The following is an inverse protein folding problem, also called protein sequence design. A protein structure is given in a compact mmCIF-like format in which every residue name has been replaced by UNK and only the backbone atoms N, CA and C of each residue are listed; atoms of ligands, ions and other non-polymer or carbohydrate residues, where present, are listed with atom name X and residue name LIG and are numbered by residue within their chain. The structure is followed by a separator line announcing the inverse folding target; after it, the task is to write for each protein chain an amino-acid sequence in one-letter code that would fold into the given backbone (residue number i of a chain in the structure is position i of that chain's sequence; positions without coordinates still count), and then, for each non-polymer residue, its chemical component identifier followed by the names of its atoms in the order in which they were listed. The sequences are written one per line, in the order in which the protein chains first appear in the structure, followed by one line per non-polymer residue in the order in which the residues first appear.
data_IF_053266053668
#
_entry.id   IF_053266053668
#
_cell.length_a   1.000
_cell.length_b   1.000
_cell.length_c   1.000
_cell.angle_alpha   90.00
_cell.angle_beta   90.00
_cell.angle_gamma   90.00
#
_symmetry.space_group_name_H-M   'P 1'
#
loop_
_entity.id
_entity.type
_entity.pdbx_description
1 polymer ?
#
# COMPACT_ATOMS: atom_id res chain seq x y z
N UNK A 1 15.53 -2.38 3.21
CA UNK A 1 14.98 -2.93 3.82
C UNK A 1 15.06 -4.27 3.56
N UNK A 2 14.72 -4.70 5.01
CA UNK A 2 14.25 -6.67 5.22
C UNK A 2 13.52 -7.14 4.61
N UNK A 3 13.40 -6.84 3.34
CA UNK A 3 12.08 -7.82 2.00
C UNK A 3 10.47 -7.44 2.73
N UNK A 4 9.91 -6.69 3.31
CA UNK A 4 8.93 -6.38 3.48
C UNK A 4 7.91 -6.80 3.29
N UNK A 5 7.74 -7.46 1.55
CA UNK A 5 7.05 -8.02 0.39
C UNK A 5 7.06 -9.09 1.77
N UNK A 6 7.70 -9.91 1.31
CA UNK A 6 7.90 -11.19 1.65
C UNK A 6 7.21 -11.54 3.05
N UNK A 7 6.64 -10.82 3.81
CA UNK A 7 6.13 -10.97 5.08
C UNK A 7 4.23 -10.75 4.94
N UNK A 8 4.11 -10.13 3.96
CA UNK A 8 3.12 -9.53 3.51
C UNK A 8 1.53 -11.11 3.73
N UNK A 9 0.61 -10.62 3.97
CA UNK A 9 -0.32 -11.34 3.41
C UNK A 9 -0.34 -12.05 2.42
N UNK A 10 -1.12 -12.65 1.59
CA UNK A 10 -1.26 -13.06 -0.04
C UNK A 10 -1.78 -12.06 -0.62
N UNK A 11 -1.19 -11.24 -1.55
CA UNK A 11 -0.86 -9.88 -2.10
C UNK A 11 -1.96 -10.04 -3.95
N UNK A 12 -2.51 -9.13 -3.76
CA UNK A 12 -3.40 -9.03 -5.14
C UNK A 12 -3.10 -7.93 -5.89
N UNK A 13 -2.61 -7.96 -6.69
CA UNK A 13 -1.61 -6.43 -7.51
C UNK A 13 -2.73 -6.66 -8.73
N UNK A 14 -3.22 -5.30 -8.93
CA UNK A 14 -4.09 -4.50 -9.63
C UNK A 14 -3.53 -3.84 -10.54
N UNK A 15 -3.09 -4.13 -11.58
CA UNK A 15 -2.39 -3.20 -13.33
C UNK A 15 -3.18 -3.32 -14.25
N UNK A 16 -3.18 -2.09 -15.13
CA UNK A 16 -3.95 -1.69 -16.15
C UNK A 16 -3.70 -0.09 -16.21
N UNK A 17 -4.04 0.45 -17.72
CA UNK A 17 -4.36 1.75 -17.81
C UNK A 17 -5.25 2.18 -17.28
N UNK A 18 -6.60 1.47 -17.14
CA UNK A 18 -8.23 2.40 -16.65
C UNK A 18 -8.44 0.90 -15.69
N UNK A 19 -9.83 1.37 -15.21
CA UNK A 19 -10.37 0.84 -14.14
C UNK A 19 -9.61 -0.07 -13.36
N UNK A 20 -8.33 0.28 -12.65
CA UNK A 20 -7.57 -0.71 -11.46
C UNK A 20 -8.79 0.13 -10.28
N UNK A 21 -8.99 1.24 -9.84
CA UNK A 21 -9.38 1.83 -8.69
C UNK A 21 -10.69 1.32 -8.70
N UNK A 22 -11.69 1.06 -9.60
CA UNK A 22 -12.70 0.37 -9.51
C UNK A 22 -12.38 -1.35 -9.31
N UNK A 23 -11.56 -1.88 -9.70
CA UNK A 23 -11.57 -3.41 -9.93
C UNK A 23 -11.00 -3.58 -8.30
N UNK A 24 -10.28 -2.87 -8.20
CA UNK A 24 -10.02 -2.90 -6.38
C UNK A 24 -11.06 -2.76 -5.10
N UNK A 25 -11.24 -1.55 -5.90
CA UNK A 25 -12.78 -1.38 -4.80
C UNK A 25 -13.78 -2.60 -4.99
N UNK A 26 -14.13 -3.32 -6.27
CA UNK A 26 -14.88 -4.63 -5.97
C UNK A 26 -14.50 -5.92 -5.42
N UNK A 27 -12.86 -5.67 -5.55
CA UNK A 27 -12.64 -6.92 -4.95
C UNK A 27 -12.25 -6.75 -3.41
N UNK A 28 -12.17 -5.83 -3.00
CA UNK A 28 -11.86 -5.69 -1.40
C UNK A 28 -13.51 -5.23 -1.17
N UNK A 29 -14.22 -4.98 -1.62
CA UNK A 29 -16.13 -4.80 -0.90
C UNK A 29 -16.46 -6.68 -1.06
N UNK A 30 -15.98 -7.62 -1.69
CA UNK A 30 -16.54 -8.75 -1.76
C UNK A 30 -15.61 -9.75 -1.12
N UNK A 31 -13.87 -9.18 -0.73
CA UNK A 31 -13.43 -9.31 0.58
C UNK A 31 -14.07 -9.20 1.98
N UNK A 32 -13.91 -7.97 1.97
CA UNK A 32 -14.78 -7.30 3.51
C UNK A 32 -16.42 -7.98 3.88
N UNK A 33 -16.88 -8.65 2.42
CA UNK A 33 -18.28 -8.98 2.81
C UNK A 33 -18.07 -10.38 3.52
N UNK A 34 -16.67 -11.01 3.21
CA UNK A 34 -16.47 -12.28 3.41
C UNK A 34 -15.85 -12.42 4.86
N UNK A 35 -15.76 -10.79 5.38
CA UNK A 35 -15.29 -10.94 7.02
C UNK A 35 -13.53 -11.13 6.91
N UNK A 36 -13.58 -10.82 5.25
CA UNK A 36 -11.51 -10.35 5.43
C UNK A 36 -11.18 -8.86 6.14
N UNK A 37 -10.00 -9.06 6.64
CA UNK A 37 -9.62 -8.25 6.97
C UNK A 37 -8.09 -7.44 5.95
N UNK A 38 -8.26 -6.34 5.27
CA UNK A 38 -7.86 -5.97 3.81
C UNK A 38 -6.97 -4.84 4.11
N UNK A 39 -5.75 -4.62 3.71
CA UNK A 39 -4.07 -3.80 3.87
C UNK A 39 -4.33 -3.39 2.49
N UNK A 40 -4.57 -2.31 1.69
CA UNK A 40 -4.37 -1.72 0.27
C UNK A 40 -3.90 -0.22 0.10
N UNK A 41 -2.62 -0.62 -0.81
CA UNK A 41 -2.29 0.47 -1.27
C UNK A 41 -3.17 1.03 -2.93
N UNK A 42 -3.33 2.07 -2.71
CA UNK A 42 -4.18 3.09 -4.00
C UNK A 42 -3.48 4.32 -4.10
N UNK A 43 -3.39 4.60 -5.56
CA UNK A 43 -3.08 6.15 -5.99
C UNK A 43 -4.16 6.16 -7.50
N UNK A 44 -4.69 7.81 -7.65
CA UNK A 44 -4.26 8.85 -6.63
C UNK A 44 -4.84 8.88 -5.00
N UNK A 45 -4.17 9.99 -4.27
CA UNK A 45 -5.31 10.13 -3.04
C UNK A 45 -6.41 11.53 -3.91
N UNK A 46 -7.44 11.85 -3.45
CA UNK A 46 -8.48 12.73 -3.63
C UNK A 46 -8.13 13.63 -3.08
N UNK A 47 -8.05 13.96 -1.73
CA UNK A 47 -8.28 14.85 -0.63
C UNK A 47 -7.37 14.71 0.46
N UNK A 48 -6.61 13.58 1.11
CA UNK A 48 -5.55 13.33 2.06
C UNK A 48 -4.32 12.57 1.22
N UNK A 49 -3.48 12.35 1.91
CA UNK A 49 -2.51 11.23 1.59
C UNK A 49 -2.74 10.18 2.30
N UNK A 50 -3.78 9.90 3.41
CA UNK A 50 -3.79 9.16 4.16
C UNK A 50 -4.45 8.17 3.43
N UNK A 51 -5.49 8.28 2.45
CA UNK A 51 -6.36 7.71 1.02
C UNK A 51 -5.63 6.58 0.67
N UNK A 52 -4.20 7.00 0.63
CA UNK A 52 -3.68 5.94 -0.08
C UNK A 52 -3.29 4.73 0.51
N UNK A 53 -3.38 4.20 1.88
CA UNK A 53 -2.40 3.61 2.77
C UNK A 53 -3.80 3.16 3.39
N UNK A 54 -4.78 1.83 3.41
CA UNK A 54 -5.26 1.31 4.59
C UNK A 54 -4.55 0.09 5.17
N UNK A 55 -4.83 0.43 6.27
CA UNK A 55 -4.82 -0.44 7.37
C UNK A 55 -5.85 -0.92 8.24
N UNK A 56 -6.20 -2.34 7.78
CA UNK A 56 -7.11 -2.97 8.23
C UNK A 56 -8.83 -2.38 7.57
N UNK A 57 -8.78 -1.90 6.42
CA UNK A 57 -9.99 -1.56 6.01
C UNK A 57 -10.16 -0.15 6.10
N UNK A 58 -9.47 0.73 6.51
CA UNK A 58 -9.71 2.15 7.52
C UNK A 58 -8.05 2.89 6.92
N UNK A 59 -8.34 4.44 6.58
CA UNK A 59 -7.22 4.96 6.56
C UNK A 59 -5.94 4.59 7.33
N UNK A 60 -4.64 4.67 7.23
CA UNK A 60 -3.70 4.89 8.21
C UNK A 60 -3.69 6.16 9.41
N UNK A 61 -3.10 6.38 10.01
CA UNK A 61 -3.17 7.16 11.49
C UNK A 61 -2.35 7.96 10.91
N UNK A 62 -2.18 9.44 11.28
CA UNK A 62 -0.82 10.28 11.07
C UNK A 62 0.48 9.69 11.89
N UNK A 63 0.09 9.13 13.13
CA UNK A 63 1.23 8.94 13.98
C UNK A 63 2.05 7.43 13.48
N UNK A 64 0.96 6.58 12.72
CA UNK A 64 1.62 5.70 12.03
C UNK A 64 2.15 5.75 10.53
N UNK A 65 1.60 6.54 9.37
CA UNK A 65 1.64 7.39 8.14
C UNK A 65 3.54 7.93 8.73
N UNK A 66 3.76 8.70 10.07
CA UNK A 66 4.87 9.62 10.29
C UNK A 66 5.77 8.37 10.62
N UNK A 67 5.51 7.51 11.25
CA UNK A 67 6.52 6.32 11.55
C UNK A 67 6.82 5.46 10.61
N UNK A 68 6.02 5.40 9.64
CA UNK A 68 6.31 4.37 8.33
C UNK A 68 7.95 5.32 7.59
N UNK A 69 6.81 6.49 7.35
CA UNK A 69 7.95 7.35 6.73
C UNK A 69 9.40 7.72 6.81
N UNK A 70 9.38 7.89 8.33
CA UNK A 70 10.66 8.34 9.26
C UNK A 70 11.55 7.30 8.36
N UNK A 71 10.85 5.84 9.10
CA UNK A 71 11.60 4.66 8.91
C UNK A 71 12.20 4.61 7.68
N UNK A 72 11.43 4.56 6.46
CA UNK A 72 11.47 4.69 4.95
C UNK A 72 12.56 5.45 4.96
N UNK A 73 12.53 6.94 4.68
CA UNK A 73 13.96 7.96 4.45
C UNK A 73 15.31 7.56 5.66
N UNK A 74 14.67 6.99 6.42
CA UNK A 74 16.11 6.43 7.11
C UNK A 74 16.78 5.44 6.35
N UNK A 75 16.02 4.67 5.99
CA UNK A 75 16.55 3.49 5.30
C UNK A 75 16.96 3.95 3.83
N UNK A 76 16.53 4.61 3.28
CA UNK A 76 16.90 5.03 1.94
C UNK A 76 17.96 5.96 1.74
N UNK A 77 18.75 6.66 3.16
CA UNK A 77 19.50 6.75 3.21
C UNK A 77 20.37 8.16 2.28
N UNK A 78 19.24 8.93 2.07
CA UNK A 78 19.69 10.10 0.61
C UNK A 78 19.36 9.60 -0.48
N UNK A 79 19.84 8.38 -0.63
CA UNK A 79 19.68 7.84 -2.09
C UNK A 79 18.81 8.51 -3.00
N UNK A 80 18.84 8.84 -4.33
CA UNK A 80 17.58 9.59 -5.40
C UNK A 80 16.01 8.06 -5.12
N UNK A 81 15.52 8.85 -4.72
CA UNK A 81 13.83 8.43 -4.57
C UNK A 81 12.71 8.55 -5.13
N UNK A 82 12.26 8.06 -6.46
CA UNK A 82 10.66 8.91 -6.72
C UNK A 82 10.00 8.86 -5.45
N UNK A 83 8.92 9.72 -5.81
CA UNK A 83 7.30 9.83 -4.75
C UNK A 83 6.87 8.33 -5.20
N UNK A 84 6.58 7.77 -6.50
CA UNK A 84 6.00 6.73 -6.37
C UNK A 84 6.58 5.43 -5.37
N UNK A 85 7.85 5.30 -5.63
CA UNK A 85 8.82 4.16 -4.78
C UNK A 85 8.86 4.49 -3.35
N UNK A 86 8.92 5.39 -2.73
CA UNK A 86 8.90 6.15 -1.59
C UNK A 86 7.92 5.76 -0.67
N UNK A 87 6.52 6.00 -1.49
CA UNK A 87 5.32 5.97 -0.82
C UNK A 87 4.80 4.35 -0.93
N UNK A 88 5.50 3.54 -2.04
CA UNK A 88 4.90 2.24 -1.88
C UNK A 88 5.88 1.52 -0.72
N UNK A 89 7.31 2.17 -0.68
CA UNK A 89 7.76 1.65 0.31
C UNK A 89 7.42 1.91 2.01
N UNK A 90 6.71 2.80 1.94
CA UNK A 90 6.30 3.34 3.26
C UNK A 90 5.36 2.26 3.15
N UNK A 91 4.19 2.33 2.54
CA UNK A 91 3.31 1.33 2.56
C UNK A 91 3.43 -0.14 3.00
N UNK A 92 4.59 -0.77 2.20
CA UNK A 92 5.29 -1.96 2.59
C UNK A 92 5.41 -2.14 3.91
N UNK A 93 6.01 -0.96 4.67
CA UNK A 93 6.57 -1.03 5.92
C UNK A 93 5.40 -1.17 6.39
N UNK A 94 4.23 0.00 6.52
CA UNK A 94 3.02 0.19 7.35
C UNK A 94 2.41 -1.61 7.28
N UNK A 95 2.26 -1.95 6.40
CA UNK A 95 1.56 -3.11 6.33
C UNK A 95 1.93 -4.31 7.05
N UNK A 96 3.96 -4.49 7.13
CA UNK A 96 4.41 -5.44 8.04
C UNK A 96 4.02 -4.90 9.48
N UNK A 97 4.16 -3.75 9.62
CA UNK A 97 3.95 -3.12 11.44
C UNK A 97 2.97 -3.01 11.59
N UNK A 98 1.82 -2.40 11.08
CA UNK A 98 0.78 -2.07 11.72
C UNK A 98 -0.40 -3.49 11.22
N UNK A 99 -0.21 -3.65 10.34
CA UNK A 99 -1.19 -4.61 9.12
C UNK A 99 -1.42 -5.68 10.22
N UNK A 100 -2.88 -6.43 9.87
CA UNK A 100 -3.27 -7.84 10.34
C UNK A 100 -4.00 -8.69 9.22
N UNK A 101 -3.93 -7.99 7.73
CA UNK A 101 -4.91 -8.58 7.22
C UNK A 101 -4.65 -9.78 6.06
N UNK A 102 -5.99 -10.53 5.95
CA UNK A 102 -6.11 -11.44 5.10
C UNK A 102 -5.46 -11.40 4.33
N UNK A 103 -5.69 -10.09 3.15
CA UNK A 103 -5.14 -9.96 1.94
C UNK A 103 -4.51 -8.45 1.83
N UNK A 104 -3.50 -8.42 0.79
CA UNK A 104 -3.14 -7.10 0.53
C UNK A 104 -3.65 -6.99 -0.74
N UNK A 105 -4.30 -5.22 -1.10
CA UNK A 105 -4.01 -5.26 -2.46
C UNK A 105 -3.39 -3.92 -2.78
N UNK A 106 -2.72 -4.02 -3.82
CA UNK A 106 -1.47 -3.83 -4.38
C UNK A 106 -2.73 -2.77 -5.64
N UNK A 107 -2.72 -1.15 -5.86
CA UNK A 107 -2.76 -0.60 -7.05
C UNK A 107 -1.17 0.03 -7.68
N UNK A 108 -1.37 -0.50 -8.83
CA UNK A 108 -0.42 0.16 -10.00
C UNK A 108 -0.51 1.73 -10.26
N UNK A 109 0.87 1.96 -9.71
CA UNK A 109 0.84 3.85 -10.00
C UNK A 109 0.76 4.46 -11.61
N UNK A 110 2.25 3.52 -12.36
CA UNK A 110 2.45 3.79 -13.62
C UNK A 110 3.25 2.74 -13.68
N UNK A 111 2.95 1.50 -14.81
CA UNK A 111 3.62 0.86 -15.59
C UNK A 111 4.40 -0.81 -14.75
N UNK A 112 3.56 -1.59 -14.93
CA UNK A 112 4.46 -2.72 -13.70
C UNK A 112 5.57 -3.65 -14.17
N UNK A 113 5.90 -3.12 -15.23
CA UNK A 113 7.40 -3.47 -15.67
C UNK A 113 8.61 -3.00 -14.80
N UNK A 114 8.40 -2.17 -14.96
CA UNK A 114 9.75 -1.33 -14.14
C UNK A 114 9.79 -1.71 -12.35
N UNK A 115 8.52 -1.69 -11.44
CA UNK A 115 8.60 -1.21 -10.28
C UNK A 115 8.88 -3.10 -9.80
N UNK A 116 10.36 -3.32 -9.53
CA UNK A 116 10.70 -4.48 -8.96
C UNK A 116 11.96 -4.07 -8.25
#
# INVERSE_FOLDING_TARGET
MDHPEAKLAPLIHVAGTNGKGSTSSMIRAMLEEHGRNIDAYHSPHLVRFHERILINGRPISEQHLVAALEHMLARNDGAPITFFEATTATAFHAFEQFGTADHVLLEVGLGGRLEA
#
